data_IF_096682649652
#
_entry.id   IF_096682649652
#
_cell.length_a   1.000
_cell.length_b   1.000
_cell.length_c   1.000
_cell.angle_alpha   90.00
_cell.angle_beta   90.00
_cell.angle_gamma   90.00
#
_symmetry.space_group_name_H-M   'P 1'
#
loop_
_entity.id
_entity.type
_entity.pdbx_description
1 polymer ?
#
# COMPACT_ATOMS: atom_id res chain seq x y z
N UNK A 1 17.29 38.62 -53.23
CA UNK A 1 16.45 37.99 -55.03
C UNK A 1 15.12 39.18 -55.02
N UNK A 2 15.63 39.98 -55.70
CA UNK A 2 15.20 40.97 -57.48
C UNK A 2 14.53 41.75 -56.88
N UNK A 3 15.02 42.72 -56.98
CA UNK A 3 14.60 44.22 -57.43
C UNK A 3 13.98 43.99 -58.89
N UNK A 4 13.35 44.52 -60.00
CA UNK A 4 14.01 46.20 -60.16
C UNK A 4 12.61 46.83 -60.54
N UNK A 5 13.00 48.14 -61.04
CA UNK A 5 12.75 48.96 -61.89
C UNK A 5 11.36 49.73 -62.26
N UNK A 6 11.05 50.15 -62.84
CA UNK A 6 12.01 51.54 -63.07
C UNK A 6 10.75 52.57 -63.68
N UNK A 7 11.17 53.92 -64.03
CA UNK A 7 11.24 54.84 -65.04
C UNK A 7 9.78 55.34 -65.71
N UNK A 8 9.78 56.58 -65.74
CA UNK A 8 10.58 57.47 -66.69
C UNK A 8 10.03 58.78 -67.00
N UNK A 9 10.44 59.72 -67.02
CA UNK A 9 10.50 60.77 -68.63
C UNK A 9 9.60 61.60 -68.46
N UNK A 10 9.47 62.52 -68.54
CA UNK A 10 10.44 63.72 -69.17
C UNK A 10 9.39 65.05 -69.53
N UNK A 11 10.23 65.97 -69.34
CA UNK A 11 10.49 66.80 -70.45
C UNK A 11 9.52 67.93 -70.77
N UNK A 12 9.76 69.40 -70.52
CA UNK A 12 10.48 70.06 -71.31
C UNK A 12 9.83 71.85 -71.19
N UNK A 13 11.10 72.37 -71.02
CA UNK A 13 10.76 73.94 -70.98
C UNK A 13 10.34 73.93 -72.11
N UNK A 14 10.46 75.49 -72.81
CA UNK A 14 11.37 76.77 -72.18
C UNK A 14 10.43 77.57 -72.50
N UNK A 15 11.23 79.06 -72.02
CA UNK A 15 11.10 80.21 -72.36
C UNK A 15 10.06 81.23 -72.48
N UNK A 16 10.21 82.59 -71.21
CA UNK A 16 10.37 83.39 -72.02
C UNK A 16 10.94 84.36 -70.87
N UNK A 17 12.09 84.75 -71.43
CA UNK A 17 12.61 86.26 -71.43
C UNK A 17 12.34 87.70 -71.49
N UNK A 18 12.50 88.25 -70.09
CA UNK A 18 12.21 89.80 -71.04
C UNK A 18 10.84 90.66 -70.74
N UNK A 19 10.78 91.02 -70.11
CA UNK A 19 10.63 92.86 -69.88
C UNK A 19 11.25 93.35 -68.48
N UNK A 20 11.35 94.06 -68.77
CA UNK A 20 11.93 95.73 -68.65
C UNK A 20 11.94 96.07 -66.86
N UNK A 21 13.50 96.59 -66.84
CA UNK A 21 14.02 97.43 -66.23
C UNK A 21 12.27 98.52 -66.02
N UNK A 22 13.10 99.00 -64.64
CA UNK A 22 12.52 100.83 -64.25
C UNK A 22 11.47 100.82 -63.39
N UNK A 23 12.30 101.22 -62.39
CA UNK A 23 11.93 102.56 -61.45
C UNK A 23 11.85 102.35 -60.23
N UNK A 24 12.74 103.04 -59.78
CA UNK A 24 12.77 103.16 -58.42
C UNK A 24 11.84 104.41 -58.08
N UNK A 25 11.46 104.63 -57.01
CA UNK A 25 11.71 105.82 -56.47
C UNK A 25 11.70 105.48 -54.78
N UNK A 26 12.37 105.97 -54.22
CA UNK A 26 12.37 106.17 -52.57
C UNK A 26 12.17 105.47 -51.76
N UNK A 27 12.71 106.16 -50.03
CA UNK A 27 12.81 105.49 -49.15
C UNK A 27 11.46 105.78 -48.23
N UNK A 28 10.51 105.25 -48.04
CA UNK A 28 9.06 105.83 -46.85
C UNK A 28 9.60 105.13 -45.91
N UNK A 29 10.11 105.86 -44.91
CA UNK A 29 10.49 105.78 -43.54
C UNK A 29 9.45 105.09 -42.65
N UNK A 30 8.45 104.94 -43.01
CA UNK A 30 6.97 105.23 -42.18
C UNK A 30 7.08 103.40 -42.81
N UNK A 31 7.03 103.21 -43.78
CA UNK A 31 7.27 101.23 -43.83
C UNK A 31 7.97 100.85 -42.88
N UNK A 32 8.84 101.07 -42.46
CA UNK A 32 9.94 100.69 -41.15
C UNK A 32 9.42 100.71 -39.97
N UNK A 33 8.70 101.30 -39.64
CA UNK A 33 7.57 101.34 -37.91
C UNK A 33 6.44 100.60 -38.51
N UNK A 34 5.68 100.02 -39.72
CA UNK A 34 4.45 99.24 -39.74
C UNK A 34 5.16 97.81 -39.86
N UNK A 35 6.25 97.75 -40.09
CA UNK A 35 6.91 96.21 -40.40
C UNK A 35 7.36 96.40 -38.75
N UNK A 36 7.43 96.60 -37.79
CA UNK A 36 7.80 96.69 -36.76
C UNK A 36 6.91 96.15 -35.56
N UNK A 37 6.13 97.19 -35.96
CA UNK A 37 4.21 96.71 -35.46
C UNK A 37 3.41 95.47 -35.81
N UNK A 38 4.00 94.88 -37.17
CA UNK A 38 3.56 93.76 -37.36
C UNK A 38 4.25 92.52 -36.92
N UNK A 39 5.65 92.64 -36.94
CA UNK A 39 6.09 91.76 -35.70
C UNK A 39 5.74 91.66 -34.73
N UNK A 40 5.85 93.03 -33.80
CA UNK A 40 5.17 92.93 -32.68
C UNK A 40 4.01 92.16 -32.25
N UNK A 41 2.86 92.43 -33.07
CA UNK A 41 1.51 91.83 -33.21
C UNK A 41 1.43 90.02 -33.90
N UNK A 42 2.21 90.05 -34.39
CA UNK A 42 2.64 88.71 -34.54
C UNK A 42 3.55 88.01 -33.27
N UNK A 43 4.29 88.36 -32.88
CA UNK A 43 4.81 88.14 -31.45
C UNK A 43 3.90 87.65 -30.27
N UNK A 44 3.38 89.08 -30.22
CA UNK A 44 2.08 89.19 -29.24
C UNK A 44 0.76 87.50 -29.90
N UNK A 45 0.68 87.53 -30.76
CA UNK A 45 -0.28 86.85 -31.40
C UNK A 45 0.52 85.59 -31.29
N UNK A 46 1.60 85.20 -31.46
CA UNK A 46 2.50 83.66 -31.20
C UNK A 46 2.51 83.46 -29.87
N UNK A 47 2.60 84.65 -28.97
CA UNK A 47 2.99 84.30 -27.59
C UNK A 47 1.35 84.07 -27.05
N UNK A 48 0.58 84.64 -27.31
CA UNK A 48 -1.19 84.50 -26.32
C UNK A 48 -1.13 82.77 -27.37
N UNK A 49 -0.88 82.38 -28.48
CA UNK A 49 -1.50 81.18 -29.14
C UNK A 49 -0.68 79.85 -28.26
N UNK A 50 0.81 80.39 -27.86
CA UNK A 50 1.60 79.24 -27.25
C UNK A 50 0.97 79.17 -25.67
N UNK A 51 0.80 80.55 -25.20
CA UNK A 51 -0.18 80.68 -23.73
C UNK A 51 -1.07 79.66 -23.53
N UNK A 52 -1.86 80.42 -23.96
CA UNK A 52 -3.36 79.21 -24.60
C UNK A 52 -3.24 77.81 -24.82
N UNK A 53 -2.15 77.36 -25.76
CA UNK A 53 -1.90 75.88 -25.83
C UNK A 53 -1.42 75.80 -24.50
N UNK A 54 -0.71 75.97 -23.64
CA UNK A 54 0.28 75.64 -22.57
C UNK A 54 -0.97 75.55 -21.52
N UNK A 55 -1.97 76.41 -21.01
CA UNK A 55 -2.66 75.97 -20.63
C UNK A 55 -3.57 75.30 -21.01
N UNK A 56 -4.28 75.06 -22.02
CA UNK A 56 -5.23 73.53 -22.54
C UNK A 56 -4.05 72.46 -22.31
N UNK A 57 -3.16 72.07 -22.35
CA UNK A 57 -2.15 71.19 -22.08
C UNK A 57 -2.04 70.87 -20.65
N UNK A 58 -2.00 71.96 -19.45
CA UNK A 58 -2.25 72.15 -18.20
C UNK A 58 -3.78 71.27 -17.89
N UNK A 59 -4.50 71.94 -18.09
CA UNK A 59 -5.95 71.64 -17.89
C UNK A 59 -6.77 70.54 -18.41
N UNK A 60 -5.83 69.39 -19.54
CA UNK A 60 -6.03 68.40 -19.79
C UNK A 60 -5.95 67.40 -18.35
N UNK A 61 -7.40 66.82 -18.40
CA UNK A 61 -7.56 65.77 -16.96
C UNK A 61 -7.16 64.22 -17.38
N UNK A 62 -6.58 63.88 -16.17
CA UNK A 62 -5.38 62.89 -16.21
C UNK A 62 -6.46 61.37 -16.86
N UNK A 63 -5.85 61.16 -18.25
CA UNK A 63 -6.60 60.32 -18.94
C UNK A 63 -6.64 58.90 -18.01
N UNK A 64 -7.17 58.42 -17.57
CA UNK A 64 -7.01 57.53 -16.37
C UNK A 64 -7.57 56.05 -17.58
N UNK A 65 -6.80 55.05 -17.61
CA UNK A 65 -6.91 53.97 -18.24
C UNK A 65 -7.78 53.44 -17.10
N UNK A 66 -9.64 52.87 -17.36
CA UNK A 66 -10.06 52.27 -16.72
C UNK A 66 -10.15 50.77 -16.70
N UNK A 67 -9.92 49.72 -16.71
CA UNK A 67 -10.43 48.80 -16.89
C UNK A 67 -11.72 48.42 -15.94
N UNK A 68 -12.92 47.73 -16.47
CA UNK A 68 -13.92 47.44 -16.00
C UNK A 68 -13.68 45.92 -15.10
N UNK A 69 -13.89 45.99 -13.68
CA UNK A 69 -14.41 45.75 -13.01
C UNK A 69 -14.89 44.14 -12.84
N UNK A 70 -14.64 43.43 -13.75
CA UNK A 70 -15.35 41.70 -14.01
C UNK A 70 -15.35 40.95 -13.04
N UNK A 71 -16.37 40.11 -12.69
CA UNK A 71 -16.68 39.52 -11.60
C UNK A 71 -15.74 37.69 -12.20
N UNK A 72 -14.66 37.31 -11.63
CA UNK A 72 -13.74 36.16 -12.70
C UNK A 72 -14.16 35.32 -11.46
N UNK A 73 -14.03 33.82 -12.29
CA UNK A 73 -13.46 32.73 -11.55
C UNK A 73 -12.07 32.47 -11.18
N UNK A 74 -12.00 32.43 -9.54
CA UNK A 74 -11.22 32.14 -9.10
C UNK A 74 -10.93 30.97 -8.92
N UNK A 75 -9.48 29.87 -9.50
CA UNK A 75 -9.30 28.62 -9.02
C UNK A 75 -8.30 28.80 -8.12
N UNK A 76 -8.50 28.43 -6.82
CA UNK A 76 -7.45 28.19 -6.39
C UNK A 76 -6.66 27.01 -6.06
N UNK A 77 -5.57 26.22 -6.45
CA UNK A 77 -5.23 25.14 -6.56
C UNK A 77 -4.52 24.90 -5.25
N UNK A 78 -4.68 24.20 -4.27
CA UNK A 78 -3.97 23.59 -3.03
C UNK A 78 -3.28 22.45 -3.32
N UNK A 79 -2.26 22.10 -3.11
CA UNK A 79 -1.33 21.04 -3.30
C UNK A 79 -1.07 20.52 -2.28
N UNK A 80 -1.06 19.54 -1.63
CA UNK A 80 -0.67 19.00 -0.44
C UNK A 80 0.39 17.44 -0.28
N UNK A 81 0.91 17.38 -0.06
CA UNK A 81 1.84 16.26 -0.05
C UNK A 81 1.16 15.28 1.16
N UNK A 82 1.40 14.17 1.07
CA UNK A 82 1.44 13.30 1.99
C UNK A 82 1.72 11.27 2.00
N UNK A 83 1.98 11.04 2.70
CA UNK A 83 2.22 9.97 2.74
C UNK A 83 1.62 8.84 2.80
N UNK A 84 1.42 7.61 2.09
CA UNK A 84 0.36 6.54 2.53
C UNK A 84 1.01 5.59 2.93
N UNK A 85 -0.29 5.22 3.95
CA UNK A 85 0.45 4.02 5.09
C UNK A 85 -0.60 3.46 5.14
N UNK A 86 -0.34 2.13 5.37
CA UNK A 86 -1.45 0.82 5.68
C UNK A 86 -2.03 1.20 6.98
N UNK A 87 -3.69 1.22 6.73
CA UNK A 87 -4.25 0.97 7.38
C UNK A 87 -4.53 0.33 8.60
N UNK A 88 -3.59 -1.40 8.51
CA UNK A 88 -3.07 -1.97 9.24
C UNK A 88 -2.26 -3.00 8.91
N UNK A 89 -1.28 -3.44 9.55
CA UNK A 89 0.31 -4.13 9.17
C UNK A 89 -0.47 -5.02 10.44
N UNK A 90 0.17 -6.02 10.31
CA UNK A 90 0.55 -7.62 10.95
C UNK A 90 2.07 -8.04 10.72
N UNK A 91 2.67 -7.91 11.87
CA UNK A 91 4.35 -8.91 11.95
C UNK A 91 3.41 -10.24 12.02
N UNK A 92 4.40 -11.32 10.88
CA UNK A 92 4.20 -12.32 11.16
C UNK A 92 5.76 -12.90 11.48
N UNK A 93 5.62 -13.88 12.91
CA UNK A 93 6.96 -14.33 13.28
C UNK A 93 6.90 -16.29 13.37
N UNK A 94 7.52 -16.77 13.23
CA UNK A 94 8.11 -18.23 13.58
C UNK A 94 7.65 -18.27 15.19
N UNK A 95 6.80 -19.24 15.63
CA UNK A 95 6.71 -19.77 16.41
C UNK A 95 7.54 -21.08 16.60
N UNK A 96 8.08 -21.63 16.01
CA UNK A 96 8.94 -22.37 15.90
C UNK A 96 10.32 -22.02 15.42
N UNK A 97 11.20 -22.37 16.36
CA UNK A 97 12.83 -22.31 15.78
C UNK A 97 13.43 -23.32 14.86
N UNK A 98 14.28 -22.76 13.77
CA UNK A 98 14.22 -23.96 12.69
C UNK A 98 14.69 -23.09 11.74
N UNK A 99 15.28 -23.90 10.85
CA UNK A 99 15.86 -22.99 9.78
C UNK A 99 14.86 -22.77 8.40
N UNK A 100 14.87 -21.78 7.70
CA UNK A 100 14.42 -21.37 6.68
C UNK A 100 14.58 -22.71 5.52
N UNK A 101 13.26 -23.34 5.32
CA UNK A 101 13.78 -24.17 3.81
C UNK A 101 13.22 -23.30 2.68
N UNK A 102 12.32 -22.80 2.65
CA UNK A 102 11.92 -22.25 1.33
C UNK A 102 11.41 -20.96 1.39
N UNK A 103 11.07 -19.79 0.79
CA UNK A 103 10.57 -18.40 0.89
C UNK A 103 9.60 -18.42 -0.31
N UNK A 104 8.38 -18.45 -0.36
CA UNK A 104 7.25 -18.53 -1.12
C UNK A 104 6.66 -17.39 -2.24
N UNK A 105 6.94 -16.36 -0.90
CA UNK A 105 6.52 -15.29 -1.45
C UNK A 105 7.72 -13.66 -1.17
N UNK A 106 7.08 -12.89 -2.23
CA UNK A 106 8.48 -11.68 -2.36
C UNK A 106 7.54 -10.33 -1.77
N UNK A 107 8.62 -9.32 -1.64
CA UNK A 107 8.10 -7.92 -1.29
C UNK A 107 6.54 -7.36 -2.76
N UNK A 108 5.82 -7.00 -1.93
CA UNK A 108 4.89 -6.92 -2.70
C UNK A 108 3.91 -7.31 -3.32
N UNK A 109 4.28 -8.68 -2.82
CA UNK A 109 3.00 -9.52 -3.45
C UNK A 109 1.91 -9.99 -2.61
N UNK A 110 0.90 -10.06 -3.58
CA UNK A 110 -0.19 -9.95 -3.28
C UNK A 110 -0.55 -11.72 -2.37
N UNK A 111 -0.86 -11.56 -1.49
CA UNK A 111 -1.32 -12.67 -0.34
C UNK A 111 -3.05 -13.39 0.19
N UNK A 112 -3.24 -14.50 0.19
CA UNK A 112 -4.44 -14.76 0.76
C UNK A 112 -4.60 -14.99 2.19
N UNK A 113 -5.31 -14.95 3.14
CA UNK A 113 -5.20 -15.52 4.27
C UNK A 113 -5.48 -16.98 4.36
N UNK A 114 -4.38 -17.59 4.85
CA UNK A 114 -3.99 -19.06 4.68
C UNK A 114 -3.22 -19.70 3.94
N UNK A 115 -2.28 -18.67 3.32
CA UNK A 115 -1.49 -19.01 2.20
C UNK A 115 -0.35 -19.00 3.10
N UNK A 116 0.81 -19.99 2.80
CA UNK A 116 1.60 -20.17 3.04
C UNK A 116 2.75 -19.34 2.66
N UNK A 117 3.63 -18.78 3.39
CA UNK A 117 4.54 -17.58 3.13
C UNK A 117 6.20 -18.11 2.94
N UNK A 118 6.06 -18.97 4.42
CA UNK A 118 7.30 -19.31 4.81
C UNK A 118 7.06 -20.93 5.01
N UNK A 119 8.00 -21.94 4.44
CA UNK A 119 8.38 -23.33 5.26
C UNK A 119 9.48 -23.57 5.82
N UNK A 120 9.45 -23.98 6.76
CA UNK A 120 10.77 -24.76 7.64
C UNK A 120 11.27 -25.74 7.66
N UNK A 121 12.34 -25.98 7.67
CA UNK A 121 12.61 -27.66 7.75
C UNK A 121 12.24 -28.34 8.33
N UNK A 122 11.03 -29.22 8.07
CA UNK A 122 10.00 -30.15 8.70
C UNK A 122 10.75 -31.44 8.86
N UNK A 123 12.33 -32.10 8.38
CA UNK A 123 12.86 -33.34 8.41
C UNK A 123 12.73 -34.30 10.08
N UNK A 124 13.26 -33.14 10.68
CA UNK A 124 13.24 -33.53 12.50
C UNK A 124 11.79 -33.91 12.58
N UNK A 125 10.98 -32.83 12.64
CA UNK A 125 9.28 -32.79 12.99
C UNK A 125 8.55 -34.31 12.32
N UNK A 126 8.64 -34.25 10.82
CA UNK A 126 8.04 -35.12 10.82
C UNK A 126 9.03 -36.48 11.22
N UNK A 127 9.80 -37.21 11.64
CA UNK A 127 10.32 -37.86 12.38
C UNK A 127 10.06 -37.79 13.62
N UNK A 128 9.89 -37.13 14.23
CA UNK A 128 8.93 -36.74 15.96
C UNK A 128 7.64 -37.37 15.13
N UNK A 129 6.68 -36.88 14.77
CA UNK A 129 5.60 -37.13 14.53
C UNK A 129 5.55 -39.16 14.07
N UNK A 130 6.33 -39.36 13.64
CA UNK A 130 6.75 -40.97 13.04
C UNK A 130 6.82 -41.84 14.04
N UNK A 131 7.60 -41.04 14.68
CA UNK A 131 8.15 -42.06 16.56
C UNK A 131 6.72 -41.97 17.25
N UNK A 132 5.99 -40.39 17.35
CA UNK A 132 4.72 -40.47 18.43
C UNK A 132 3.77 -41.77 18.07
N UNK A 133 3.36 -41.49 16.42
CA UNK A 133 2.56 -42.19 15.98
C UNK A 133 2.92 -43.99 15.70
N UNK A 134 4.34 -44.04 15.92
CA UNK A 134 4.43 -45.83 16.09
C UNK A 134 3.92 -45.75 17.78
N UNK A 135 4.84 -44.76 18.53
CA UNK A 135 4.28 -45.04 20.18
C UNK A 135 2.99 -45.26 20.38
N UNK A 136 1.85 -44.42 19.63
CA UNK A 136 0.72 -44.92 19.94
C UNK A 136 0.06 -46.09 19.08
N UNK A 137 0.69 -46.61 17.95
CA UNK A 137 0.17 -47.92 17.84
C UNK A 137 0.90 -49.38 19.12
N UNK A 138 1.79 -49.10 19.45
CA UNK A 138 2.34 -49.99 20.74
C UNK A 138 1.28 -49.85 21.59
N UNK A 139 0.69 -48.62 22.23
CA UNK A 139 0.06 -48.32 22.96
C UNK A 139 -1.15 -49.10 23.05
N UNK A 140 -1.66 -48.88 21.89
CA UNK A 140 -3.08 -49.24 21.57
C UNK A 140 -2.88 -51.16 21.03
N UNK A 141 -1.93 -51.67 21.13
CA UNK A 141 -1.65 -52.99 21.09
C UNK A 141 -1.26 -53.46 22.47
N UNK A 142 -1.27 -52.82 23.15
CA UNK A 142 -0.83 -53.31 24.86
C UNK A 142 -2.57 -52.59 25.38
N UNK A 143 -3.28 -52.19 24.84
CA UNK A 143 -4.78 -51.93 25.52
C UNK A 143 -5.49 -53.22 25.17
N UNK A 144 -5.22 -53.62 23.50
CA UNK A 144 -5.85 -54.53 22.94
C UNK A 144 -5.54 -56.19 23.60
N UNK A 145 -4.18 -56.09 24.23
CA UNK A 145 -3.91 -57.29 24.96
C UNK A 145 -4.92 -57.72 26.34
N UNK A 146 -4.96 -55.95 26.91
CA UNK A 146 -4.92 -55.96 28.44
C UNK A 146 -6.69 -56.34 27.97
N UNK A 147 -7.63 -55.92 26.92
CA UNK A 147 -8.83 -55.81 26.88
C UNK A 147 -9.31 -57.06 26.75
N UNK A 148 -8.27 -57.96 26.42
CA UNK A 148 -8.31 -59.19 25.88
C UNK A 148 -7.87 -60.55 27.11
N UNK A 149 -7.38 -59.78 28.26
CA UNK A 149 -7.21 -60.45 29.31
C UNK A 149 -8.48 -60.08 30.20
N UNK A 150 -8.61 -59.19 30.13
CA UNK A 150 -9.97 -59.37 30.75
C UNK A 150 -11.58 -60.02 30.45
N UNK A 151 -11.53 -60.22 29.23
CA UNK A 151 -12.39 -61.15 28.49
C UNK A 151 -12.51 -62.20 28.76
N UNK A 152 -10.95 -63.02 28.92
CA UNK A 152 -10.60 -64.14 30.26
C UNK A 152 -11.03 -64.35 30.68
N UNK A 153 -10.04 -63.43 31.89
CA UNK A 153 -10.45 -63.54 33.32
C UNK A 153 -12.31 -63.14 33.18
N UNK A 154 -13.06 -62.76 32.93
CA UNK A 154 -14.48 -62.46 32.88
C UNK A 154 -14.99 -63.79 32.72
N UNK A 155 -14.88 -64.17 31.69
CA UNK A 155 -15.14 -65.58 30.88
C UNK A 155 -14.83 -66.57 32.22
N UNK A 156 -13.71 -66.71 33.07
CA UNK A 156 -13.78 -67.53 34.18
C UNK A 156 -14.67 -67.28 35.01
N UNK A 157 -14.81 -66.32 35.77
CA UNK A 157 -15.17 -65.92 36.33
C UNK A 157 -16.79 -66.44 36.70
N UNK A 158 -17.23 -66.03 34.96
CA UNK A 158 -18.88 -66.25 34.78
C UNK A 158 -18.71 -67.81 34.37
N UNK A 159 -17.96 -68.60 34.30
CA UNK A 159 -17.73 -70.41 34.57
C UNK A 159 -17.74 -70.74 35.65
N UNK A 160 -16.87 -70.41 36.86
CA UNK A 160 -17.32 -70.91 37.90
C UNK A 160 -18.13 -70.33 38.69
N UNK A 161 -18.51 -69.25 38.08
CA UNK A 161 -20.07 -68.71 39.01
C UNK A 161 -21.26 -69.70 38.24
N UNK A 162 -21.42 -70.36 37.31
CA UNK A 162 -22.30 -71.09 36.65
C UNK A 162 -22.36 -72.50 37.31
N UNK A 163 -20.59 -72.79 37.85
CA UNK A 163 -20.64 -74.12 38.28
C UNK A 163 -20.76 -73.81 40.07
N UNK A 164 -21.13 -72.83 40.52
CA UNK A 164 -21.38 -72.73 42.08
C UNK A 164 -23.15 -72.94 41.61
N UNK A 165 -23.83 -72.30 40.50
CA UNK A 165 -25.22 -72.41 40.68
C UNK A 165 -25.44 -73.81 40.21
N UNK A 166 -24.97 -74.36 39.47
CA UNK A 166 -25.51 -75.46 39.46
C UNK A 166 -25.14 -76.80 40.25
N UNK A 167 -23.89 -76.43 41.70
CA UNK A 167 -23.47 -76.83 42.51
C UNK A 167 -24.52 -77.27 43.78
N UNK A 168 -25.72 -75.77 43.67
CA UNK A 168 -25.82 -75.40 44.93
C UNK A 168 -25.24 -74.53 46.37
N UNK A 169 -23.88 -74.10 45.21
CA UNK A 169 -22.65 -73.58 46.33
C UNK A 169 -21.73 -74.38 46.65
N UNK A 170 -21.35 -75.77 46.19
CA UNK A 170 -20.77 -76.69 46.54
C UNK A 170 -19.49 -76.59 45.99
N UNK A 171 -19.09 -76.02 45.26
CA UNK A 171 -18.00 -76.30 44.14
C UNK A 171 -18.15 -74.93 43.37
N UNK A 172 -17.54 -74.23 43.12
CA UNK A 172 -15.85 -73.80 43.71
C UNK A 172 -16.01 -73.82 44.86
N UNK A 173 -14.56 -73.78 46.06
CA UNK A 173 -14.88 -72.89 47.38
C UNK A 173 -14.83 -71.56 46.86
N UNK A 174 -15.51 -70.95 48.52
CA UNK A 174 -15.28 -69.26 48.24
C UNK A 174 -14.24 -68.41 47.99
N UNK A 175 -12.88 -69.03 48.30
CA UNK A 175 -11.76 -68.76 48.33
C UNK A 175 -11.47 -68.91 47.08
N UNK A 176 -11.95 -69.60 45.73
CA UNK A 176 -11.59 -69.61 44.51
C UNK A 176 -12.31 -68.59 43.86
N UNK A 177 -13.67 -68.60 44.03
CA UNK A 177 -14.07 -67.43 43.45
C UNK A 177 -13.50 -66.38 44.08
N UNK A 178 -13.56 -65.79 44.89
CA UNK A 178 -12.82 -64.64 45.21
C UNK A 178 -11.64 -64.56 44.89
N UNK A 179 -10.78 -65.24 44.57
CA UNK A 179 -9.34 -64.85 43.66
C UNK A 179 -9.29 -65.05 42.65
N UNK A 180 -10.70 -65.62 41.63
CA UNK A 180 -10.79 -65.23 40.23
C UNK A 180 -11.94 -64.01 40.10
N UNK A 181 -12.32 -63.68 40.89
CA UNK A 181 -12.86 -62.21 40.99
C UNK A 181 -11.35 -60.95 41.39
N UNK A 182 -11.24 -61.08 42.29
CA UNK A 182 -9.71 -60.50 42.05
C UNK A 182 -8.63 -60.34 41.02
N UNK A 183 -8.85 -61.40 40.29
CA UNK A 183 -8.03 -61.36 39.13
C UNK A 183 -8.52 -60.85 37.75
N UNK A 184 -9.83 -61.04 38.05
CA UNK A 184 -10.63 -59.80 37.16
C UNK A 184 -10.66 -58.58 37.40
N UNK A 185 -10.81 -58.24 38.62
CA UNK A 185 -10.34 -56.62 39.06
C UNK A 185 -9.10 -55.69 38.96
N UNK A 186 -8.01 -57.27 39.07
CA UNK A 186 -6.72 -56.61 38.75
C UNK A 186 -6.49 -56.30 37.20
N UNK A 187 -7.23 -57.40 36.25
CA UNK A 187 -7.41 -57.39 34.76
C UNK A 187 -8.06 -56.11 33.85
N UNK A 188 -8.98 -55.42 35.35
CA UNK A 188 -10.05 -54.50 34.50
C UNK A 188 -9.26 -52.99 34.80
N UNK A 189 -8.70 -53.18 36.02
CA UNK A 189 -7.51 -51.79 36.31
C UNK A 189 -6.32 -51.97 35.55
N UNK A 190 -5.62 -52.85 34.91
CA UNK A 190 -4.91 -53.31 33.69
C UNK A 190 -4.96 -52.42 32.87
N UNK A 191 -6.42 -52.94 31.92
CA UNK A 191 -7.07 -51.89 31.07
C UNK A 191 -7.21 -50.72 30.93
N UNK A 192 -7.61 -50.10 32.34
CA UNK A 192 -7.53 -48.82 32.55
C UNK A 192 -6.49 -48.06 32.02
N UNK A 193 -5.45 -48.56 32.60
CA UNK A 193 -4.32 -48.18 32.70
C UNK A 193 -3.36 -47.99 31.35
N UNK A 194 -3.75 -49.36 30.61
CA UNK A 194 -3.45 -49.13 29.33
C UNK A 194 -4.36 -48.11 28.39
N UNK A 195 -5.31 -48.12 28.76
CA UNK A 195 -6.65 -47.10 27.91
C UNK A 195 -5.98 -45.48 28.11
N UNK A 196 -5.38 -45.45 29.49
CA UNK A 196 -4.63 -43.67 29.45
C UNK A 196 -3.26 -44.02 29.11
N UNK A 197 -2.80 -45.25 28.59
CA UNK A 197 -1.68 -44.81 28.05
C UNK A 197 -1.92 -44.52 26.58
N UNK A 198 -2.98 -44.99 25.92
CA UNK A 198 -3.37 -44.95 25.06
C UNK A 198 -3.18 -43.15 24.37
N UNK A 199 -3.98 -42.37 25.60
CA UNK A 199 -4.46 -41.54 25.48
C UNK A 199 -3.51 -40.61 25.55
N UNK A 200 -2.60 -40.74 26.63
CA UNK A 200 -1.45 -40.23 26.45
C UNK A 200 -0.55 -40.19 25.17
N UNK A 201 -0.58 -41.41 24.51
CA UNK A 201 0.41 -41.59 23.59
C UNK A 201 -0.26 -40.32 22.00
N UNK A 202 -1.39 -40.89 22.39
CA UNK A 202 -2.33 -39.91 21.24
C UNK A 202 -2.10 -38.19 21.97
N UNK A 203 -2.71 -37.49 22.89
CA UNK A 203 -1.93 -36.41 23.21
C UNK A 203 -0.61 -35.93 22.77
N UNK A 204 0.38 -37.20 22.75
CA UNK A 204 1.42 -36.27 22.20
C UNK A 204 2.01 -36.61 20.89
N UNK A 205 1.18 -37.36 19.95
CA UNK A 205 0.80 -37.65 18.63
C UNK A 205 0.39 -36.19 18.54
N UNK A 206 -0.41 -35.44 18.35
CA UNK A 206 -1.29 -34.23 18.42
C UNK A 206 -0.68 -32.98 18.50
N UNK A 207 0.12 -32.96 19.67
CA UNK A 207 1.05 -32.27 20.06
C UNK A 207 2.56 -31.77 18.92
N UNK A 208 3.06 -33.58 18.18
CA UNK A 208 3.57 -32.86 17.26
C UNK A 208 3.44 -32.66 15.81
N UNK A 209 2.16 -33.45 14.85
CA UNK A 209 1.12 -32.81 14.45
C UNK A 209 0.50 -31.22 14.67
N UNK A 210 0.67 -31.10 15.96
CA UNK A 210 0.71 -29.36 15.77
C UNK A 210 1.57 -28.81 15.42
N UNK A 211 2.97 -28.99 16.11
CA UNK A 211 4.20 -28.69 15.45
C UNK A 211 4.64 -28.65 14.53
N UNK A 212 4.39 -29.97 13.55
CA UNK A 212 4.61 -29.64 12.22
C UNK A 212 3.78 -28.59 11.11
N UNK A 213 2.78 -28.60 11.62
CA UNK A 213 1.52 -27.68 10.80
C UNK A 213 1.98 -26.25 10.94
N UNK A 214 2.60 -26.14 12.32
CA UNK A 214 2.83 -24.99 12.44
C UNK A 214 4.41 -24.41 11.54
N UNK A 215 5.68 -25.43 11.40
CA UNK A 215 6.34 -25.06 10.51
C UNK A 215 6.40 -24.49 9.20
N UNK A 216 4.91 -24.65 8.84
CA UNK A 216 4.39 -24.42 7.75
C UNK A 216 3.68 -22.79 7.85
N UNK A 217 4.64 -21.25 7.75
CA UNK A 217 4.00 -20.40 8.58
C UNK A 217 3.07 -19.73 7.26
N UNK A 218 1.70 -19.23 7.49
CA UNK A 218 0.87 -18.78 6.77
C UNK A 218 0.58 -16.99 7.19
N UNK A 219 -0.25 -16.82 6.23
CA UNK A 219 -0.90 -15.15 6.60
C UNK A 219 -2.11 -15.30 6.99
N UNK A 220 -2.38 -14.65 8.07
CA UNK A 220 -3.46 -14.84 8.91
C UNK A 220 -4.83 -13.67 8.27
N UNK A 221 -4.36 -13.24 7.47
CA UNK A 221 -5.36 -11.80 6.44
C UNK A 221 -4.76 -12.22 5.17
N UNK A 222 -5.90 -11.37 4.78
CA UNK A 222 -5.50 -10.68 2.99
C UNK A 222 -4.99 -9.41 2.96
N UNK A 223 -3.87 -9.82 2.27
CA UNK A 223 -2.90 -8.29 2.30
C UNK A 223 -1.81 -8.14 1.18
N UNK A 224 -1.12 -7.40 1.31
CA UNK A 224 0.26 -7.93 0.73
C UNK A 224 1.37 -7.21 1.60
N UNK A 225 2.62 -8.04 1.13
CA UNK A 225 3.72 -8.56 1.47
C UNK A 225 4.51 -6.87 1.56
N UNK A 226 4.72 -6.14 2.86
CA UNK A 226 5.50 -4.92 2.99
C UNK A 226 6.67 -4.99 3.16
N UNK A 227 7.71 -6.04 3.45
CA UNK A 227 8.55 -6.44 3.91
C UNK A 227 9.31 -7.50 4.46
N UNK A 228 10.34 -8.41 3.75
CA UNK A 228 10.80 -9.74 4.24
C UNK A 228 11.95 -9.82 4.80
N UNK A 229 12.40 -10.11 6.08
CA UNK A 229 12.99 -9.97 6.79
C UNK A 229 14.09 -11.45 6.83
N UNK A 230 13.43 -12.51 6.13
CA UNK A 230 13.97 -13.68 6.18
C UNK A 230 14.31 -14.37 4.71
N UNK A 231 15.59 -15.01 4.80
CA UNK A 231 16.15 -15.83 3.37
C UNK A 231 15.99 -17.21 3.53
N UNK A 232 15.87 -18.21 2.38
CA UNK A 232 16.21 -19.35 2.58
C UNK A 232 17.66 -19.51 3.19
N UNK A 233 17.52 -20.81 4.09
CA UNK A 233 18.98 -20.71 4.89
C UNK A 233 19.13 -20.10 6.53
N UNK A 234 18.29 -19.21 6.40
CA UNK A 234 17.81 -18.46 7.38
C UNK A 234 17.66 -19.55 8.69
N UNK A 235 18.21 -19.43 10.25
CA UNK A 235 17.62 -19.70 11.29
C UNK A 235 16.33 -18.49 11.38
N UNK A 236 15.45 -19.02 12.03
CA UNK A 236 14.73 -18.32 12.76
C UNK A 236 13.82 -18.62 14.21
#
# INVERSE_FOLDING_TARGET
>A
MNSPDSNNTSSSKPSDLQALLAASPKPAWWKRRALWGAIFLIAISAGGYRAWRIHQEENAAPNYITEPVGKGNLTLNVTANGTLQPTRSVSIGSELSGTVRRVLVDINDRVKKGQVLVELDTAKLSDQVTRSRAALAVAQAQLAQATATVKENRANVGRLEEVARLSGGKVPSASELDTAQATLDRAVAAELSASASVDSARASLSTDETNLSKAAISSPINGVVLTRSVDPGNAV
#
